data_IF_062806906502
#
_entry.id   IF_062806906502
#
_cell.length_a   1.000
_cell.length_b   1.000
_cell.length_c   1.000
_cell.angle_alpha   90.00
_cell.angle_beta   90.00
_cell.angle_gamma   90.00
#
_symmetry.space_group_name_H-M   'P 1'
#
loop_
_entity.id
_entity.type
_entity.pdbx_description
1 polymer ?
#
# COMPACT_ATOMS: atom_id res chain seq x y z
N UNK A 1 30.13 -12.85 2.53
CA UNK A 1 29.75 -13.43 1.22
C UNK A 1 28.41 -12.42 0.89
N UNK A 2 28.17 -11.22 0.47
CA UNK A 2 27.06 -10.43 0.41
C UNK A 2 26.13 -11.64 -0.82
N UNK A 3 25.31 -11.69 -0.08
CA UNK A 3 23.93 -12.34 -1.13
C UNK A 3 22.96 -11.18 -1.71
N UNK A 4 23.66 -10.87 -2.80
CA UNK A 4 22.85 -9.46 -3.72
C UNK A 4 21.74 -10.30 -4.03
N UNK A 5 20.48 -10.31 -3.29
CA UNK A 5 18.77 -10.76 -3.51
C UNK A 5 18.92 -10.02 -4.85
N UNK A 6 18.87 -10.60 -5.69
CA UNK A 6 18.25 -10.31 -7.10
C UNK A 6 16.81 -9.75 -6.46
N UNK A 7 17.29 -8.12 -6.88
CA UNK A 7 16.11 -7.38 -6.88
C UNK A 7 14.70 -7.74 -8.02
N UNK A 8 14.23 -8.86 -7.72
CA UNK A 8 13.22 -8.94 -8.87
C UNK A 8 12.40 -7.79 -10.05
N UNK A 9 13.35 -8.04 -11.60
CA UNK A 9 13.31 -6.65 -11.89
C UNK A 9 11.17 -6.33 -11.80
N UNK A 10 11.11 -5.04 -11.80
CA UNK A 10 10.09 -4.33 -11.13
C UNK A 10 8.92 -4.59 -12.47
N UNK A 11 7.71 -4.55 -12.56
CA UNK A 11 6.70 -5.02 -13.21
C UNK A 11 6.96 -4.60 -14.79
N UNK A 12 7.49 -3.30 -14.72
CA UNK A 12 8.10 -2.81 -16.38
C UNK A 12 9.13 -3.23 -16.85
N UNK A 13 9.77 -3.38 -16.36
CA UNK A 13 11.34 -4.08 -16.70
C UNK A 13 10.82 -5.42 -17.13
N UNK A 14 10.03 -5.88 -16.40
CA UNK A 14 9.82 -7.60 -17.34
C UNK A 14 8.79 -7.59 -18.28
N UNK A 15 8.06 -6.94 -18.22
CA UNK A 15 6.84 -6.00 -19.88
C UNK A 15 8.07 -6.34 -21.05
N UNK A 16 8.93 -5.06 -20.47
CA UNK A 16 9.83 -4.29 -21.70
C UNK A 16 10.41 -5.71 -22.19
N UNK A 17 11.00 -6.81 -21.06
CA UNK A 17 11.79 -8.12 -21.71
C UNK A 17 11.01 -8.73 -22.80
N UNK A 18 9.56 -8.97 -22.34
CA UNK A 18 8.79 -10.13 -22.85
C UNK A 18 8.46 -8.79 -24.13
N UNK A 19 8.53 -7.98 -24.51
CA UNK A 19 8.43 -6.81 -25.53
C UNK A 19 9.67 -7.39 -26.30
N UNK A 20 11.03 -7.15 -25.85
CA UNK A 20 11.85 -7.58 -25.94
C UNK A 20 11.89 -9.07 -27.35
N UNK A 21 11.50 -10.08 -25.94
CA UNK A 21 11.28 -11.42 -26.49
C UNK A 21 10.47 -11.25 -28.09
N UNK A 22 9.31 -10.72 -27.78
CA UNK A 22 8.36 -11.11 -29.06
C UNK A 22 8.16 -10.17 -30.17
N UNK A 23 9.61 -9.08 -30.12
CA UNK A 23 10.66 -8.63 -31.49
C UNK A 23 11.32 -9.10 -32.16
N UNK A 24 12.04 -10.42 -31.48
CA UNK A 24 12.85 -11.71 -31.96
C UNK A 24 12.37 -12.55 -32.11
N UNK A 25 10.90 -12.81 -31.87
CA UNK A 25 10.20 -13.86 -32.63
C UNK A 25 9.94 -13.90 -34.11
N UNK A 26 9.92 -14.88 -34.49
CA UNK A 26 9.38 -15.01 -36.42
C UNK A 26 8.03 -14.66 -36.51
N UNK A 27 7.40 -13.62 -37.21
CA UNK A 27 5.87 -13.31 -37.15
C UNK A 27 4.93 -14.60 -37.72
N UNK A 28 5.78 -15.70 -38.33
CA UNK A 28 4.52 -17.15 -38.27
C UNK A 28 4.68 -17.92 -36.61
N UNK A 29 5.51 -17.63 -35.76
CA UNK A 29 5.29 -18.33 -34.66
C UNK A 29 3.97 -18.28 -33.61
N UNK A 30 3.41 -19.70 -33.78
CA UNK A 30 2.17 -19.85 -33.21
C UNK A 30 1.98 -19.64 -31.81
N UNK A 31 3.65 -19.24 -31.05
CA UNK A 31 3.84 -18.18 -29.71
C UNK A 31 3.59 -17.23 -29.72
N UNK A 32 3.54 -16.53 -31.02
CA UNK A 32 3.34 -14.78 -30.80
C UNK A 32 2.37 -14.70 -30.38
N UNK A 33 1.16 -15.32 -30.64
CA UNK A 33 0.04 -14.81 -29.99
C UNK A 33 0.41 -15.34 -28.32
N UNK A 34 0.17 -15.82 -28.04
CA UNK A 34 0.44 -16.37 -26.31
C UNK A 34 1.00 -15.32 -25.65
N UNK A 35 2.16 -14.91 -26.26
CA UNK A 35 3.11 -14.13 -25.55
C UNK A 35 2.64 -13.01 -25.44
N UNK A 36 1.93 -11.96 -26.51
CA UNK A 36 1.54 -11.04 -26.53
C UNK A 36 0.12 -10.80 -25.53
N UNK A 37 -0.96 -11.80 -25.21
CA UNK A 37 -1.84 -12.15 -24.43
C UNK A 37 -1.33 -11.99 -22.98
N UNK A 38 0.09 -12.44 -23.18
CA UNK A 38 0.75 -11.99 -21.43
C UNK A 38 1.40 -11.18 -21.30
N UNK A 39 1.62 -10.35 -22.02
CA UNK A 39 2.12 -9.09 -21.92
C UNK A 39 0.73 -8.19 -22.00
N UNK A 40 0.01 -8.15 -22.55
CA UNK A 40 -1.73 -7.17 -22.58
C UNK A 40 -1.85 -7.37 -21.05
N UNK A 41 -1.85 -8.43 -20.30
CA UNK A 41 -2.67 -9.55 -19.45
C UNK A 41 -1.34 -8.41 -17.76
N UNK A 42 -0.18 -8.39 -18.23
CA UNK A 42 0.55 -7.89 -17.19
C UNK A 42 0.92 -6.51 -17.77
N UNK A 43 0.00 -5.87 -18.84
CA UNK A 43 0.68 -4.32 -18.86
C UNK A 43 -0.85 -3.74 -17.81
N UNK A 44 -2.15 -4.52 -18.15
CA UNK A 44 -3.67 -4.44 -17.40
C UNK A 44 -3.19 -4.63 -15.88
N UNK A 45 -2.52 -5.73 -15.62
CA UNK A 45 -2.31 -5.34 -13.99
C UNK A 45 -1.15 -4.75 -13.34
N UNK A 46 -0.69 -4.23 -14.21
CA UNK A 46 0.53 -3.21 -14.08
C UNK A 46 0.01 -1.76 -13.87
N UNK A 47 -1.10 -1.46 -14.76
CA UNK A 47 -1.90 -0.19 -14.90
C UNK A 47 -2.72 -0.45 -13.40
N UNK A 48 -3.54 -1.44 -13.00
CA UNK A 48 -4.71 -1.51 -12.09
C UNK A 48 -3.83 -1.56 -11.10
N UNK A 49 -2.32 -2.06 -10.79
CA UNK A 49 -1.82 -1.98 -9.12
C UNK A 49 -0.93 -0.81 -9.35
N UNK A 50 -0.49 -0.19 -10.35
CA UNK A 50 0.00 1.08 -10.23
C UNK A 50 -1.07 2.63 -9.57
N UNK A 51 -2.16 2.08 -10.59
CA UNK A 51 -3.50 3.31 -9.69
C UNK A 51 -3.60 2.80 -8.34
N UNK A 52 -3.52 1.78 -7.87
CA UNK A 52 -4.23 1.02 -6.71
C UNK A 52 -3.71 1.29 -5.44
N UNK A 53 -2.22 1.11 -5.97
CA UNK A 53 -1.00 1.07 -4.68
C UNK A 53 -0.02 2.27 -4.56
N UNK A 54 -1.03 3.50 -4.68
CA UNK A 54 -0.37 4.69 -3.76
C UNK A 54 -1.24 4.70 -2.22
N UNK A 55 -0.05 3.70 -1.33
CA UNK A 55 0.06 3.87 0.32
C UNK A 55 0.02 5.81 0.44
N UNK A 56 -1.36 5.78 1.27
CA UNK A 56 -1.61 7.16 1.55
C UNK A 56 0.05 7.46 2.32
N UNK A 57 1.16 8.57 2.40
CA UNK A 57 1.67 8.51 3.30
C UNK A 57 1.30 9.41 4.31
N UNK A 58 0.30 10.21 4.36
CA UNK A 58 -0.36 11.18 5.08
C UNK A 58 -1.15 10.93 5.99
N UNK A 59 -1.97 9.97 5.74
CA UNK A 59 -2.64 8.77 6.91
C UNK A 59 -2.04 7.81 7.50
N UNK A 60 -0.85 7.35 7.26
CA UNK A 60 0.20 6.51 8.10
C UNK A 60 0.79 7.43 8.95
N UNK A 61 1.17 8.78 8.84
CA UNK A 61 1.89 9.84 9.33
C UNK A 61 1.25 10.15 10.39
N UNK A 62 -0.34 10.28 9.90
CA UNK A 62 -1.60 10.73 11.09
C UNK A 62 -1.64 9.75 12.15
N UNK A 63 -2.10 8.70 11.70
CA UNK A 63 -1.97 7.52 12.15
C UNK A 63 -1.17 7.22 13.91
N UNK A 64 0.22 7.27 13.09
CA UNK A 64 1.19 7.44 14.25
C UNK A 64 1.37 8.33 15.21
N UNK A 65 0.86 9.53 14.57
CA UNK A 65 0.75 10.74 15.76
C UNK A 65 -0.51 10.68 16.88
N UNK A 66 -1.42 9.78 16.33
CA UNK A 66 -2.60 9.80 17.06
C UNK A 66 -2.13 8.30 17.87
N UNK A 67 -1.14 7.38 17.64
CA UNK A 67 -1.33 6.34 18.76
C UNK A 67 0.18 7.27 19.63
N UNK A 68 0.75 7.61 19.42
CA UNK A 68 1.81 8.39 19.92
C UNK A 68 0.95 9.47 21.00
N UNK A 69 -0.18 10.05 20.54
CA UNK A 69 -0.52 10.80 21.73
C UNK A 69 -1.75 9.57 23.03
N UNK A 70 -1.81 8.90 22.35
CA UNK A 70 -2.73 8.21 23.00
C UNK A 70 -2.02 7.38 24.24
N UNK A 71 -0.58 6.78 23.78
CA UNK A 71 0.25 6.20 24.59
C UNK A 71 0.83 7.53 25.58
N UNK A 72 0.94 8.73 25.08
CA UNK A 72 1.75 9.83 26.05
C UNK A 72 0.35 9.86 27.25
N UNK A 73 -0.61 10.20 26.49
CA UNK A 73 -2.26 10.38 27.58
C UNK A 73 -2.33 9.20 28.78
N UNK A 74 -2.20 8.00 27.85
CA UNK A 74 -2.30 6.47 29.31
C UNK A 74 -0.82 6.87 29.85
N UNK A 75 0.20 6.94 29.90
CA UNK A 75 1.39 6.82 30.58
C UNK A 75 1.13 8.35 31.60
N UNK A 76 0.61 9.29 31.27
CA UNK A 76 0.86 10.46 31.80
C UNK A 76 -0.46 9.95 33.07
N UNK A 77 -1.40 9.45 32.49
CA UNK A 77 -2.74 8.94 33.45
C UNK A 77 -2.12 7.65 34.61
N UNK A 78 -1.81 6.91 34.08
CA UNK A 78 -0.99 6.01 34.93
C UNK A 78 0.46 6.55 35.56
N UNK A 79 0.83 7.02 35.47
CA UNK A 79 1.89 7.52 36.61
C UNK A 79 1.61 8.69 37.58
N UNK A 80 0.58 9.28 36.90
CA UNK A 80 0.09 10.31 38.45
C UNK A 80 -1.13 10.00 38.80
N UNK A 81 -2.24 8.86 38.38
CA UNK A 81 -3.06 8.96 39.20
C UNK A 81 -4.05 9.57 39.27
N UNK A 82 -5.36 8.99 40.55
CA UNK A 82 -6.15 10.51 40.68
C UNK A 82 -6.96 11.31 39.49
N UNK A 83 -6.77 12.33 39.92
CA UNK A 83 -7.62 13.24 38.77
C UNK A 83 -7.17 12.51 37.46
N UNK A 84 -5.69 12.75 36.83
CA UNK A 84 -5.35 12.04 35.81
C UNK A 84 -6.20 10.96 35.52
N UNK A 85 -7.34 10.41 35.92
CA UNK A 85 -7.74 9.29 35.28
C UNK A 85 -8.14 9.72 33.86
N UNK A 86 -9.45 11.05 34.16
CA UNK A 86 -9.84 11.97 33.15
C UNK A 86 -9.09 12.00 31.97
N UNK A 87 -7.87 11.52 31.80
CA UNK A 87 -6.68 11.21 30.67
C UNK A 87 -7.21 10.31 29.81
N UNK A 88 -7.99 9.47 30.56
CA UNK A 88 -8.27 7.84 29.75
C UNK A 88 -9.29 8.01 28.77
N UNK A 89 -10.07 9.04 28.87
CA UNK A 89 -11.27 9.34 27.63
C UNK A 89 -10.73 9.92 26.59
N UNK A 90 -9.83 11.11 26.66
CA UNK A 90 -8.80 11.62 25.41
C UNK A 90 -8.28 10.74 25.04
N UNK A 91 -7.78 10.02 25.75
CA UNK A 91 -6.81 8.68 25.16
C UNK A 91 -7.37 7.68 24.41
N UNK A 92 -8.50 7.02 24.97
CA UNK A 92 -9.64 6.55 24.37
C UNK A 92 -10.08 6.53 22.90
N UNK A 93 -10.38 8.07 23.08
CA UNK A 93 -10.83 8.70 21.67
C UNK A 93 -10.28 8.70 20.46
N UNK A 94 -8.44 9.18 20.84
CA UNK A 94 -7.70 9.45 20.23
C UNK A 94 -7.24 8.03 19.65
N UNK A 95 -7.48 6.91 20.43
CA UNK A 95 -6.61 5.64 20.29
C UNK A 95 -7.51 4.93 19.58
N UNK A 96 -8.40 5.20 19.39
CA UNK A 96 -9.78 4.58 18.13
C UNK A 96 -9.70 5.55 17.17
N UNK A 97 -9.39 6.58 16.78
CA UNK A 97 -9.40 7.05 15.54
C UNK A 97 -7.39 6.96 15.18
N UNK A 98 -6.56 6.55 16.24
CA UNK A 98 -5.53 5.90 15.33
C UNK A 98 -5.11 4.69 14.82
N UNK A 99 -6.18 3.79 15.87
CA UNK A 99 -6.34 2.12 15.45
C UNK A 99 -7.28 2.52 13.91
N UNK A 100 -8.37 2.96 14.01
CA UNK A 100 -9.12 2.75 12.52
C UNK A 100 -8.20 3.82 11.57
N UNK A 101 -7.82 4.38 11.56
CA UNK A 101 -6.65 4.84 10.54
C UNK A 101 -5.55 4.24 10.16
N UNK A 102 -5.38 3.46 10.95
CA UNK A 102 -4.32 2.65 10.25
C UNK A 102 -4.79 1.32 10.11
N UNK A 103 -6.24 0.80 10.53
CA UNK A 103 -7.00 -0.22 10.05
C UNK A 103 -7.24 0.01 8.45
N UNK A 104 -7.59 1.69 8.38
CA UNK A 104 -8.58 2.03 6.92
C UNK A 104 -7.06 2.07 6.13
N UNK A 105 -5.84 2.56 6.23
CA UNK A 105 -4.59 2.46 5.54
C UNK A 105 -3.98 1.06 5.15
N UNK A 106 -4.10 0.06 6.37
CA UNK A 106 -3.60 -1.64 6.14
C UNK A 106 -4.51 -2.07 5.22
N UNK A 107 -6.11 -1.54 5.37
CA UNK A 107 -7.11 -2.32 4.31
C UNK A 107 -7.12 -1.44 2.93
N UNK A 108 -6.33 -2.36 1.77
CA UNK A 108 -6.32 -1.97 0.20
C UNK A 108 -7.55 -1.55 -0.12
N UNK A 109 -7.96 -0.22 -0.30
CA UNK A 109 -8.56 0.73 -0.97
C UNK A 109 -8.72 1.06 -3.08
N UNK A 110 -9.80 0.25 -3.26
CA UNK A 110 -9.57 0.40 -4.19
C UNK A 110 -9.52 2.28 -4.93
N UNK A 111 -9.11 3.38 -5.10
CA UNK A 111 -9.41 4.62 -6.15
C UNK A 111 -10.03 4.62 -6.90
N UNK A 112 -10.57 5.83 -7.49
CA UNK A 112 -10.56 6.18 -8.81
C UNK A 112 -10.18 6.98 -9.65
N UNK A 113 -9.99 7.10 -10.62
CA UNK A 113 -8.95 7.71 -11.32
C UNK A 113 -8.80 9.38 -10.57
N UNK A 114 -9.78 10.12 -9.71
CA UNK A 114 -9.60 11.38 -9.20
C UNK A 114 -9.43 10.86 -7.76
N UNK A 115 -9.10 9.82 -7.40
CA UNK A 115 -8.43 9.57 -5.31
C UNK A 115 -9.41 9.54 -4.76
N UNK A 116 -11.15 9.05 -5.43
CA UNK A 116 -11.85 8.89 -4.31
C UNK A 116 -11.95 7.14 -3.94
N UNK A 117 -12.42 6.87 -2.58
CA UNK A 117 -12.87 5.98 -2.67
C UNK A 117 -13.77 5.15 -3.11
N UNK A 118 -14.11 4.24 -4.55
CA UNK A 118 -15.05 3.64 -4.96
C UNK A 118 -15.40 2.86 -3.96
N UNK A 119 -17.18 3.07 -3.39
CA UNK A 119 -17.63 2.08 -3.04
C UNK A 119 -18.44 1.05 -3.60
N UNK A 120 -18.05 0.13 -3.23
CA UNK A 120 -18.76 -0.95 -3.75
C UNK A 120 -20.81 -0.87 -3.74
#
# INVERSE_FOLDING_TARGET
MIERRRREPRGRERIKSDLELLSLLPPDSEVAPALRAHIEGGIRQLVEVEDVKRRDPFGIALAIVFILITVALLTASFLNGGWYWWLTVPAAVTGIFGIAGLAQDATKRTRDERGRPTAE
#
